data_IF_369960022445
#
_entry.id   IF_369960022445
#
_cell.length_a   1.000
_cell.length_b   1.000
_cell.length_c   1.000
_cell.angle_alpha   90.00
_cell.angle_beta   90.00
_cell.angle_gamma   90.00
#
_symmetry.space_group_name_H-M   'P 1'
#
loop_
_entity.id
_entity.type
_entity.pdbx_description
1 polymer ?
#
# COMPACT_ATOMS: atom_id res chain seq x y z
N UNK A 1 8.22 20.85 12.57
CA UNK A 1 7.76 21.26 10.89
C UNK A 1 7.57 19.76 10.49
N UNK A 2 8.69 18.84 10.90
CA UNK A 2 8.23 17.10 10.23
C UNK A 2 7.51 16.91 11.17
N UNK A 3 7.76 16.76 12.70
CA UNK A 3 6.75 16.65 13.90
C UNK A 3 5.50 16.85 13.40
N UNK A 4 4.54 18.33 13.30
CA UNK A 4 3.84 18.47 12.96
C UNK A 4 2.98 17.90 12.21
N UNK A 5 3.87 17.63 10.47
CA UNK A 5 3.18 16.70 9.67
C UNK A 5 2.99 15.29 10.09
N UNK A 6 3.68 14.80 10.64
CA UNK A 6 3.12 13.58 11.52
C UNK A 6 2.26 13.39 12.13
N UNK A 7 2.00 14.45 13.25
CA UNK A 7 0.67 14.10 14.28
C UNK A 7 -0.41 14.83 13.28
N UNK A 8 -0.61 16.17 12.08
CA UNK A 8 -1.44 16.04 11.67
C UNK A 8 -2.03 14.64 10.84
N UNK A 9 -1.24 13.99 10.29
CA UNK A 9 -1.19 12.42 8.93
C UNK A 9 -1.62 11.79 10.04
N UNK A 10 -1.46 11.21 11.17
CA UNK A 10 -1.26 10.06 12.41
C UNK A 10 -2.55 10.59 13.10
N UNK A 11 -2.47 11.50 13.54
CA UNK A 11 -3.90 11.66 14.16
C UNK A 11 -3.38 10.70 15.61
N UNK A 12 -4.68 10.26 16.40
CA UNK A 12 -4.89 9.52 17.71
C UNK A 12 -4.04 8.07 17.24
N UNK A 13 -4.28 7.80 15.79
CA UNK A 13 -4.00 6.14 15.84
C UNK A 13 -2.58 5.79 16.04
N UNK A 14 -2.45 4.40 15.91
CA UNK A 14 -0.66 3.44 15.81
C UNK A 14 -0.29 4.14 14.58
N UNK A 15 1.31 4.18 14.56
CA UNK A 15 1.86 4.19 13.12
C UNK A 15 2.73 2.72 13.56
N UNK A 16 2.60 1.76 11.69
CA UNK A 16 3.43 0.60 11.83
C UNK A 16 4.73 1.12 10.88
N UNK A 17 5.71 0.25 11.04
CA UNK A 17 6.57 -0.07 10.00
C UNK A 17 5.81 -1.27 9.11
N UNK A 18 6.06 -1.21 7.57
CA UNK A 18 5.29 -2.20 6.84
C UNK A 18 6.81 -2.32 5.88
N UNK A 19 7.75 -3.74 5.75
CA UNK A 19 8.87 -4.01 4.89
C UNK A 19 8.74 -5.27 4.50
N UNK A 20 9.43 -5.88 3.47
CA UNK A 20 9.56 -6.73 3.13
C UNK A 20 8.11 -7.22 2.16
N UNK A 21 7.60 -6.85 1.47
CA UNK A 21 6.90 -7.10 0.36
C UNK A 21 6.90 -7.96 -0.35
N UNK A 22 6.55 -9.08 -0.62
CA UNK A 22 7.01 -10.41 -1.09
C UNK A 22 5.79 -11.67 -1.59
N UNK A 23 5.85 -11.46 -2.66
CA UNK A 23 5.07 -12.59 -3.98
C UNK A 23 5.65 -13.60 -3.69
N UNK A 24 5.67 -15.05 -3.70
CA UNK A 24 6.05 -16.45 -4.16
C UNK A 24 5.43 -16.06 -5.94
N UNK A 25 6.59 -16.49 -6.83
CA UNK A 25 6.28 -16.45 -7.99
C UNK A 25 6.04 -18.14 -8.35
N UNK A 26 4.79 -18.56 -8.95
CA UNK A 26 4.86 -19.63 -9.25
C UNK A 26 5.00 -19.79 -10.54
N UNK A 27 5.58 -20.69 -11.70
CA UNK A 27 5.83 -20.62 -13.12
C UNK A 27 4.55 -20.90 -14.06
N UNK A 28 3.90 -20.67 -13.66
CA UNK A 28 2.57 -21.31 -14.97
C UNK A 28 1.43 -20.34 -14.82
N UNK A 29 1.44 -19.47 -13.83
CA UNK A 29 -0.46 -18.61 -14.09
C UNK A 29 0.14 -17.58 -14.83
N UNK A 30 -1.13 -17.78 -15.61
CA UNK A 30 -1.67 -16.10 -15.73
C UNK A 30 -2.55 -15.64 -15.09
N UNK A 31 -2.01 -14.91 -13.65
CA UNK A 31 -2.97 -14.68 -12.61
C UNK A 31 -3.54 -13.51 -12.95
N UNK A 32 -4.93 -13.52 -12.43
CA UNK A 32 -5.77 -12.31 -12.71
C UNK A 32 -5.64 -11.09 -12.31
N UNK A 33 -5.72 -9.95 -13.39
CA UNK A 33 -4.56 -8.95 -12.82
C UNK A 33 -5.70 -7.36 -13.20
N UNK A 34 -5.79 -6.62 -11.80
CA UNK A 34 -6.76 -5.70 -12.07
C UNK A 34 -5.98 -4.48 -12.20
N UNK A 35 -6.61 -3.47 -12.66
CA UNK A 35 -5.36 -1.99 -13.03
C UNK A 35 -4.27 -2.23 -13.17
N UNK A 36 -3.64 -3.29 -13.71
CA UNK A 36 -2.29 -3.72 -14.72
C UNK A 36 -1.25 -4.23 -12.85
N UNK A 37 -1.85 -4.64 -11.93
CA UNK A 37 -1.51 -5.13 -10.38
C UNK A 37 -2.23 -6.76 -10.37
N UNK A 38 -1.02 -7.43 -9.80
CA UNK A 38 -1.30 -8.88 -9.86
C UNK A 38 -2.34 -8.92 -8.68
N UNK A 39 -3.65 -9.70 -8.30
CA UNK A 39 -4.69 -9.87 -7.58
C UNK A 39 -4.34 -10.05 -6.14
N UNK A 40 -2.70 -11.01 -6.51
CA UNK A 40 -2.48 -11.57 -4.90
C UNK A 40 -1.73 -10.41 -4.23
N UNK A 41 -1.32 -9.52 -4.91
CA UNK A 41 -0.92 -7.89 -4.14
C UNK A 41 -1.93 -7.14 -3.40
N UNK A 42 -2.58 -6.80 -4.28
CA UNK A 42 -4.34 -6.36 -4.24
C UNK A 42 -4.74 -6.69 -2.87
N UNK A 43 -4.62 -8.09 -2.55
CA UNK A 43 -5.39 -9.03 -1.46
C UNK A 43 -4.93 -8.95 -0.36
N UNK A 44 -3.11 -9.15 -0.38
CA UNK A 44 -2.79 -8.70 0.23
C UNK A 44 -2.70 -7.12 1.37
N UNK A 45 -2.77 -6.13 0.79
CA UNK A 45 -2.34 -4.78 0.58
C UNK A 45 -4.08 -4.75 1.61
N UNK A 46 -5.47 -5.32 0.78
CA UNK A 46 -6.51 -5.47 1.57
C UNK A 46 -6.45 -6.28 2.84
N UNK A 47 -5.73 -7.17 3.15
CA UNK A 47 -5.52 -7.76 4.60
C UNK A 47 -4.93 -6.66 5.37
N UNK A 48 -3.88 -6.40 5.06
CA UNK A 48 -2.98 -5.34 5.61
C UNK A 48 -4.23 -3.77 6.20
N UNK A 49 -4.98 -3.39 5.50
CA UNK A 49 -5.68 -2.30 6.04
C UNK A 49 -6.95 -2.52 6.64
N UNK A 50 -7.51 -3.81 6.27
CA UNK A 50 -8.18 -4.83 7.69
C UNK A 50 -7.56 -5.24 8.85
N UNK A 51 -6.14 -5.15 8.75
CA UNK A 51 -5.30 -5.45 10.35
C UNK A 51 -5.21 -4.24 11.09
N UNK A 52 -4.77 -3.06 10.00
CA UNK A 52 -4.88 -2.03 10.32
C UNK A 52 -6.12 -1.41 11.42
N UNK A 53 -6.82 -1.26 10.65
CA UNK A 53 -8.66 -0.86 10.87
C UNK A 53 -8.82 -1.37 12.56
N UNK A 54 -8.87 -3.12 12.24
CA UNK A 54 -8.67 -3.84 13.81
C UNK A 54 -7.93 -3.23 15.05
N UNK A 55 -6.53 -2.24 14.33
CA UNK A 55 -5.87 -2.18 15.43
C UNK A 55 -5.73 -0.51 15.95
N UNK A 56 -6.36 0.08 15.22
CA UNK A 56 -6.65 1.19 15.21
C UNK A 56 -5.03 2.27 14.36
N UNK A 57 -4.29 1.54 13.62
CA UNK A 57 -3.57 1.95 12.98
C UNK A 57 -3.63 2.84 12.02
N UNK A 58 -3.16 3.54 12.41
CA UNK A 58 -3.76 5.58 11.33
C UNK A 58 -2.83 5.27 9.88
N UNK A 59 -1.49 4.57 9.92
CA UNK A 59 -0.66 4.70 8.63
C UNK A 59 0.28 3.13 8.67
N UNK A 60 0.89 2.95 7.46
CA UNK A 60 1.95 2.29 7.52
C UNK A 60 2.76 3.18 7.37
N UNK A 61 4.32 3.26 7.83
CA UNK A 61 5.60 3.75 7.45
C UNK A 61 5.92 2.83 6.90
N UNK A 62 6.56 3.03 5.51
CA UNK A 62 7.04 2.58 4.16
C UNK A 62 8.53 2.81 3.42
N UNK A 63 9.44 2.52 3.43
CA UNK A 63 10.46 2.23 2.45
C UNK A 63 10.47 1.83 1.14
N UNK A 64 10.08 2.62 -0.03
CA UNK A 64 9.71 1.61 -1.16
C UNK A 64 10.08 2.02 -2.41
N UNK A 65 11.09 1.47 -3.61
CA UNK A 65 11.29 1.90 -5.03
C UNK A 65 9.95 2.72 -6.04
N UNK A 66 10.77 2.88 -6.68
CA UNK A 66 9.86 3.48 -8.06
C UNK A 66 8.97 2.32 -8.40
N UNK A 67 9.16 1.11 -8.42
CA UNK A 67 8.28 0.41 -9.19
C UNK A 67 7.38 0.21 -8.03
N UNK A 68 7.59 -0.35 -6.65
CA UNK A 68 6.53 -0.51 -5.74
C UNK A 68 5.74 0.73 -5.39
N UNK A 69 6.20 1.94 -5.17
CA UNK A 69 5.26 3.16 -5.74
C UNK A 69 4.47 3.02 -6.90
N UNK A 70 4.80 2.84 -7.89
CA UNK A 70 3.82 2.35 -8.97
C UNK A 70 3.08 1.34 -8.62
N UNK A 71 3.40 0.10 -8.74
CA UNK A 71 2.01 -0.59 -8.21
C UNK A 71 1.49 -0.27 -6.93
N UNK A 72 1.67 0.43 -5.79
CA UNK A 72 0.62 1.13 -4.94
C UNK A 72 -0.30 2.09 -5.15
N UNK A 73 0.00 3.03 -6.29
CA UNK A 73 -0.64 3.96 -6.90
C UNK A 73 -2.31 3.35 -7.85
N UNK A 74 -1.39 1.89 -8.66
CA UNK A 74 -2.15 1.42 -9.10
C UNK A 74 -3.04 0.46 -8.42
N UNK A 75 -3.16 -0.21 -7.06
CA UNK A 75 -3.83 -0.40 -6.18
C UNK A 75 -4.75 0.79 -5.46
N UNK A 76 -4.65 1.67 -5.73
CA UNK A 76 -5.14 3.00 -5.28
C UNK A 76 -4.73 3.34 -3.69
N UNK A 77 -3.75 2.58 -3.52
CA UNK A 77 -2.67 3.26 -2.08
C UNK A 77 -1.80 4.17 -2.52
N UNK A 78 -1.87 5.13 -2.67
CA UNK A 78 -0.89 5.96 -3.12
C UNK A 78 -0.16 6.32 -1.82
N UNK A 79 0.94 6.75 -2.33
CA UNK A 79 2.11 6.88 -1.52
C UNK A 79 2.26 8.41 -0.61
N UNK A 80 1.73 8.46 0.72
CA UNK A 80 2.33 10.18 0.94
C UNK A 80 3.39 10.19 1.06
N UNK A 81 4.42 10.78 0.14
CA UNK A 81 6.20 10.84 0.07
C UNK A 81 6.43 11.54 0.99
N UNK A 82 7.02 11.21 2.28
CA UNK A 82 7.54 12.29 2.91
C UNK A 82 9.14 12.88 2.76
N UNK A 83 9.99 12.17 2.11
CA UNK A 83 11.53 11.87 1.41
C UNK A 83 11.37 11.52 0.29
N UNK A 84 12.56 11.51 -0.59
CA UNK A 84 13.18 10.75 -2.26
C UNK A 84 14.48 10.37 -1.39
N UNK A 85 14.86 9.93 -1.63
CA UNK A 85 16.42 9.18 -1.46
C UNK A 85 17.16 8.70 -2.42
N UNK A 86 18.30 7.99 -2.48
CA UNK A 86 18.74 6.75 -3.21
C UNK A 86 19.62 5.05 -2.33
N UNK A 87 18.58 4.12 -3.12
CA UNK A 87 19.32 2.80 -2.63
C UNK A 87 20.41 2.90 -2.98
N UNK A 88 20.97 1.75 -3.08
CA UNK A 88 21.95 0.75 -2.54
C UNK A 88 22.26 0.57 -3.92
N UNK A 89 21.30 0.31 -4.95
CA UNK A 89 21.95 0.45 -6.52
C UNK A 89 21.75 1.77 -7.42
N UNK A 90 21.72 2.69 -6.51
CA UNK A 90 21.58 4.34 -7.12
C UNK A 90 19.72 4.63 -7.62
N UNK A 91 19.31 3.80 -7.56
CA UNK A 91 17.25 3.67 -7.76
C UNK A 91 17.04 4.86 -6.71
N UNK A 92 16.01 5.26 -7.08
CA UNK A 92 15.23 6.48 -6.60
C UNK A 92 13.81 5.19 -5.43
N UNK A 93 14.18 5.72 -4.23
CA UNK A 93 13.63 5.40 -2.78
C UNK A 93 12.91 6.57 -2.31
N UNK A 94 11.49 6.20 -1.83
CA UNK A 94 10.38 7.13 -1.17
C UNK A 94 10.50 6.26 0.32
N UNK A 95 10.57 7.17 0.90
CA UNK A 95 9.98 6.91 2.14
C UNK A 95 8.47 7.60 2.53
N UNK A 96 7.63 7.33 3.17
CA UNK A 96 6.56 7.95 2.83
C UNK A 96 5.34 6.81 4.46
N UNK A 97 4.67 7.27 4.01
CA UNK A 97 2.95 7.32 4.67
C UNK A 97 1.96 6.51 3.67
N UNK A 98 1.29 5.15 4.30
CA UNK A 98 0.60 4.56 3.58
C UNK A 98 -0.91 4.69 4.32
N UNK A 99 -2.03 5.75 3.86
CA UNK A 99 -3.15 5.89 5.07
C UNK A 99 -3.96 4.66 5.22
N UNK A 100 -4.30 4.68 6.45
CA UNK A 100 -5.24 3.05 6.68
C UNK A 100 -6.96 3.62 7.17
N UNK A 101 -7.76 4.35 6.37
CA UNK A 101 -8.52 4.59 6.61
C UNK A 101 -10.10 4.02 6.13
N UNK A 102 -10.99 3.58 6.62
CA UNK A 102 -12.11 3.01 6.02
C UNK A 102 -12.90 3.16 4.62
N UNK A 103 -12.53 4.85 4.22
CA UNK A 103 -12.54 4.88 2.73
C UNK A 103 -11.41 4.04 1.88
N UNK A 104 -9.97 3.86 2.32
CA UNK A 104 -8.77 3.47 1.78
C UNK A 104 -9.18 2.09 1.64
N UNK A 105 -9.81 1.36 2.62
CA UNK A 105 -10.16 0.10 2.72
C UNK A 105 -11.70 -0.41 1.38
N UNK A 106 -12.58 0.32 1.65
CA UNK A 106 -13.34 0.61 0.81
C UNK A 106 -12.88 0.43 -0.67
N UNK A 107 -12.04 1.29 -0.89
CA UNK A 107 -11.50 1.62 -2.27
C UNK A 107 -10.59 -0.09 -2.74
N UNK A 108 -10.25 -0.46 -1.54
CA UNK A 108 -9.37 -1.30 -2.44
C UNK A 108 -10.16 -2.89 -2.49
N UNK A 109 -11.17 -2.74 -1.57
CA UNK A 109 -12.29 -4.13 -1.53
C UNK A 109 -13.03 -3.40 -3.35
N UNK A 110 -13.24 -2.67 -3.28
CA UNK A 110 -13.77 -2.46 -5.11
C UNK A 110 -12.78 -2.89 -5.83
N UNK A 111 -11.58 -2.60 -5.45
CA UNK A 111 -10.61 -3.00 -6.77
C UNK A 111 -9.99 -5.08 -6.77
N UNK A 112 -10.68 -5.62 -5.22
CA UNK A 112 -10.82 -6.98 -5.52
C UNK A 112 -12.45 -7.26 -5.97
N UNK A 113 -13.14 -6.47 -5.90
CA UNK A 113 -14.82 -7.20 -6.26
C UNK A 113 -14.57 -7.15 -8.07
N UNK A 114 -14.19 -5.83 -8.21
CA UNK A 114 -13.72 -5.97 -9.89
C UNK A 114 -12.78 -6.69 -9.97
N UNK A 115 -12.14 -7.56 -9.37
CA UNK A 115 -11.31 -8.10 -10.13
C UNK A 115 -11.84 -10.00 -10.19
N UNK A 116 -12.68 -10.05 -9.42
CA UNK A 116 -13.68 -11.46 -9.32
C UNK A 116 -15.01 -11.19 -10.61
N UNK A 117 -15.14 -9.75 -10.93
CA UNK A 117 -16.01 -9.59 -11.65
C UNK A 117 -17.98 -9.72 -11.08
N UNK A 118 -17.54 -8.91 -9.48
CA UNK A 118 -18.65 -8.75 -8.98
C UNK A 118 -19.03 -7.50 -8.73
N UNK A 119 -18.65 -6.30 -9.66
CA UNK A 119 -18.89 -5.33 -9.97
C UNK A 119 -19.41 -5.33 -11.83
N UNK A 120 -20.44 -5.15 -12.38
CA UNK A 120 -20.90 -4.68 -13.31
C UNK A 120 -20.99 -3.43 -13.46
#
# INVERSE_FOLDING_TARGET
MQEDYFLAKVGNGQVWEASRFALKTTRNSSFVRVDGVDIRTVLLFGEMLNLALQNNTSCYEVIVDGLMKKVLSRAKWDLDIVHKGRGSKNESVYYGLLGCSENQYKKMKLLIDKAFGLLV
#
